data_IF_179279468845
#
_entry.id   IF_179279468845
#
_cell.length_a   1.000
_cell.length_b   1.000
_cell.length_c   1.000
_cell.angle_alpha   90.00
_cell.angle_beta   90.00
_cell.angle_gamma   90.00
#
_symmetry.space_group_name_H-M   'P 1'
#
loop_
_entity.id
_entity.type
_entity.pdbx_description
1 polymer ?
#
# COMPACT_ATOMS: atom_id res chain seq x y z
N UNK A 1 39.74 -29.72 85.34
CA UNK A 1 38.51 -30.38 86.23
C UNK A 1 38.07 -29.89 84.67
N UNK A 2 37.15 -30.58 83.60
CA UNK A 2 36.47 -30.29 82.50
C UNK A 2 35.20 -29.59 82.64
N UNK A 3 34.45 -28.46 81.95
CA UNK A 3 32.92 -28.51 81.63
C UNK A 3 32.94 -27.78 79.41
N UNK A 4 32.59 -28.73 78.93
CA UNK A 4 32.38 -28.72 77.29
C UNK A 4 30.97 -27.79 76.84
N UNK A 5 30.82 -27.01 75.91
CA UNK A 5 29.63 -27.00 75.64
C UNK A 5 29.77 -25.13 74.50
N UNK A 6 30.26 -25.45 73.13
CA UNK A 6 29.47 -26.33 72.21
C UNK A 6 28.52 -24.61 71.56
N UNK A 7 28.66 -24.62 70.22
CA UNK A 7 27.73 -23.81 69.24
C UNK A 7 28.18 -22.26 69.23
N UNK A 8 28.38 -22.16 67.42
CA UNK A 8 27.80 -22.95 66.27
C UNK A 8 28.57 -21.44 65.16
N UNK A 9 28.59 -22.16 64.09
CA UNK A 9 29.04 -21.51 62.86
C UNK A 9 28.54 -20.41 62.35
N UNK A 10 29.46 -19.32 61.81
CA UNK A 10 28.53 -18.65 60.42
C UNK A 10 30.30 -18.75 59.80
N UNK A 11 30.34 -19.31 58.95
CA UNK A 11 31.47 -18.94 57.52
C UNK A 11 31.05 -17.90 56.59
N UNK A 12 31.78 -16.80 56.57
CA UNK A 12 31.59 -16.20 55.38
C UNK A 12 32.77 -16.22 54.23
N UNK A 13 32.15 -16.79 53.42
CA UNK A 13 32.87 -17.52 51.76
C UNK A 13 32.89 -15.76 51.15
N UNK A 14 33.83 -15.35 50.74
CA UNK A 14 33.81 -13.85 50.02
C UNK A 14 34.83 -14.62 48.86
N UNK A 15 34.58 -14.92 47.59
CA UNK A 15 34.93 -15.12 46.59
C UNK A 15 34.64 -13.79 45.18
N UNK A 16 35.42 -12.78 45.15
CA UNK A 16 35.30 -11.71 44.37
C UNK A 16 36.32 -12.25 43.33
N UNK A 17 36.32 -13.06 41.88
CA UNK A 17 36.68 -13.01 41.25
C UNK A 17 36.28 -12.07 39.77
N UNK A 18 36.05 -10.79 39.79
CA UNK A 18 35.86 -10.05 38.98
C UNK A 18 36.50 -10.94 37.19
N UNK A 19 36.88 -11.49 37.00
CA UNK A 19 37.44 -12.36 35.45
C UNK A 19 37.03 -11.06 34.46
N UNK A 20 37.41 -10.01 33.91
CA UNK A 20 37.10 -9.21 32.62
C UNK A 20 37.37 -9.98 31.69
N UNK A 21 36.19 -10.72 30.83
CA UNK A 21 36.23 -11.18 29.35
C UNK A 21 37.34 -10.07 28.77
N UNK A 22 38.39 -9.64 28.49
CA UNK A 22 38.14 -8.96 26.72
C UNK A 22 38.04 -10.30 25.67
N UNK A 23 36.77 -9.14 25.50
CA UNK A 23 36.46 -9.65 24.24
C UNK A 23 37.07 -8.94 23.22
N UNK A 24 37.98 -9.35 22.63
CA UNK A 24 38.26 -9.12 21.52
C UNK A 24 37.39 -9.02 20.13
N UNK A 25 37.07 -8.00 19.76
CA UNK A 25 35.65 -7.59 18.64
C UNK A 25 36.09 -8.65 17.18
N UNK A 26 35.49 -9.31 17.17
CA UNK A 26 35.51 -10.25 16.20
C UNK A 26 35.35 -9.02 15.23
N UNK A 27 36.32 -8.81 13.94
CA UNK A 27 36.06 -7.94 12.70
C UNK A 27 34.98 -8.96 12.17
N UNK A 28 33.99 -8.46 12.35
CA UNK A 28 32.73 -8.56 11.32
C UNK A 28 33.37 -7.78 9.54
N UNK A 29 33.14 -8.85 8.98
CA UNK A 29 33.15 -7.90 7.46
C UNK A 29 32.56 -7.42 7.20
N UNK A 30 32.68 -6.16 6.95
CA UNK A 30 31.52 -5.16 6.80
C UNK A 30 30.89 -5.65 4.97
N UNK A 31 30.07 -6.06 5.04
CA UNK A 31 29.21 -6.51 3.80
C UNK A 31 29.24 -4.97 3.28
N UNK A 32 29.90 -4.95 2.15
CA UNK A 32 29.78 -4.14 1.20
C UNK A 32 28.59 -3.47 0.47
N UNK A 33 27.98 -2.57 1.24
CA UNK A 33 26.34 -2.45 0.59
C UNK A 33 26.37 -1.69 -0.80
N UNK A 34 26.91 -1.29 -1.15
CA UNK A 34 27.31 -1.16 -2.37
C UNK A 34 27.01 -1.93 -3.74
N UNK A 35 26.72 -3.09 -3.82
CA UNK A 35 26.09 -3.66 -5.01
C UNK A 35 24.27 -3.96 -4.75
N UNK A 36 23.80 -3.15 -4.40
CA UNK A 36 22.29 -2.74 -4.66
C UNK A 36 22.06 -3.50 -6.29
N UNK A 37 21.91 -4.99 -5.85
CA UNK A 37 21.40 -5.65 -7.06
C UNK A 37 20.03 -5.06 -7.55
N UNK A 38 19.78 -4.24 -8.16
CA UNK A 38 18.39 -3.50 -8.83
C UNK A 38 18.21 -4.11 -9.78
N UNK A 39 16.89 -5.55 -9.34
CA UNK A 39 16.41 -6.51 -10.02
C UNK A 39 15.41 -5.35 -10.87
N UNK A 40 15.74 -4.93 -12.55
CA UNK A 40 14.82 -3.80 -13.09
C UNK A 40 13.45 -5.39 -13.59
N UNK A 41 12.47 -4.57 -12.90
CA UNK A 41 11.36 -5.29 -13.23
C UNK A 41 10.32 -4.18 -14.27
N UNK A 42 10.16 -5.63 -15.27
CA UNK A 42 9.72 -4.39 -16.53
C UNK A 42 8.60 -5.17 -16.47
N UNK A 43 7.64 -4.09 -16.18
CA UNK A 43 6.15 -4.27 -16.05
C UNK A 43 5.19 -3.74 -17.21
N UNK A 44 4.94 -4.77 -17.62
CA UNK A 44 4.34 -4.77 -19.27
C UNK A 44 2.50 -5.10 -19.29
N UNK A 45 2.07 -4.64 -17.62
CA UNK A 45 0.56 -4.39 -16.86
C UNK A 45 0.24 -3.14 -16.93
N UNK A 46 -1.05 -3.09 -16.94
CA UNK A 46 -1.37 -1.73 -16.48
C UNK A 46 -1.05 -1.83 -15.08
N UNK A 47 -1.18 -0.96 -14.28
CA UNK A 47 -0.67 -0.84 -12.73
C UNK A 47 -0.91 0.53 -12.08
N UNK A 48 -1.20 0.27 -11.02
CA UNK A 48 -1.66 1.59 -9.57
C UNK A 48 -0.54 2.64 -9.99
N UNK A 49 0.01 3.47 -10.34
CA UNK A 49 0.71 4.37 -10.10
C UNK A 49 0.64 5.45 -8.11
N UNK A 50 -0.65 5.50 -8.15
CA UNK A 50 -0.48 6.36 -7.02
C UNK A 50 -2.57 6.15 -6.30
N UNK A 51 -2.92 6.69 -5.18
CA UNK A 51 -4.00 7.00 -4.99
C UNK A 51 -4.06 7.38 -3.46
N UNK A 52 -4.93 8.12 -3.13
CA UNK A 52 -5.31 9.15 -1.95
C UNK A 52 -6.15 9.56 -1.91
N UNK A 53 -6.17 10.96 -1.00
CA UNK A 53 -6.97 11.36 -1.17
C UNK A 53 -6.72 13.35 -1.65
N UNK A 54 -6.92 14.64 -2.69
CA UNK A 54 -6.07 15.49 -2.70
C UNK A 54 -7.63 15.94 -3.68
N UNK A 55 -7.78 17.39 -2.79
CA UNK A 55 -8.83 18.21 -2.79
C UNK A 55 -10.19 17.64 -2.94
N UNK A 56 -10.14 17.03 -1.59
CA UNK A 56 -11.45 16.43 -1.09
C UNK A 56 -12.15 15.41 -2.19
N UNK A 57 -11.14 14.60 -2.50
CA UNK A 57 -11.55 14.01 -3.71
C UNK A 57 -10.65 12.21 -3.53
N UNK A 58 -11.10 11.26 -3.65
CA UNK A 58 -10.12 10.27 -3.65
C UNK A 58 -9.84 9.95 -5.11
N UNK A 59 -8.29 9.74 -5.58
CA UNK A 59 -7.77 9.84 -6.60
C UNK A 59 -7.70 8.08 -6.30
N UNK A 60 -7.56 7.26 -7.60
CA UNK A 60 -7.01 6.15 -8.29
C UNK A 60 -6.41 6.98 -9.44
N UNK A 61 -5.13 6.48 -10.22
CA UNK A 61 -3.93 6.85 -11.14
C UNK A 61 -3.46 5.41 -11.60
N UNK A 62 -3.72 4.68 -12.78
CA UNK A 62 -3.39 4.01 -13.26
C UNK A 62 -2.18 4.34 -14.69
N UNK A 63 -1.27 3.59 -14.82
CA UNK A 63 -0.21 3.69 -15.87
C UNK A 63 -1.08 2.60 -17.12
N UNK A 64 -1.24 2.81 -18.03
CA UNK A 64 -1.33 2.29 -18.89
C UNK A 64 -0.21 1.59 -20.17
N UNK A 65 0.54 0.35 -19.85
CA UNK A 65 1.53 0.33 -20.60
C UNK A 65 1.19 -1.22 -21.29
N UNK A 66 2.15 -1.65 -21.97
CA UNK A 66 1.92 -3.10 -23.01
C UNK A 66 0.95 -2.72 -23.98
N UNK A 67 -0.35 -2.90 -23.39
CA UNK A 67 -1.41 -2.35 -24.71
C UNK A 67 -2.49 -1.40 -24.28
N UNK A 68 -3.03 -0.78 -25.21
CA UNK A 68 -4.14 0.06 -24.96
C UNK A 68 -5.43 -0.67 -24.05
N UNK A 69 -5.57 0.12 -23.35
CA UNK A 69 -6.81 -0.23 -22.17
C UNK A 69 -8.22 0.57 -22.90
N UNK A 70 -9.12 0.04 -22.87
CA UNK A 70 -10.47 -0.17 -23.58
C UNK A 70 -11.63 0.02 -22.88
N UNK A 71 -11.33 -0.67 -21.01
CA UNK A 71 -12.26 -0.42 -20.03
C UNK A 71 -11.35 -0.47 -18.98
N UNK A 72 -12.22 0.19 -18.08
CA UNK A 72 -11.45 0.42 -16.41
C UNK A 72 -12.77 -0.28 -15.55
N UNK A 73 -12.57 -0.70 -14.45
CA UNK A 73 -13.81 -1.00 -13.45
C UNK A 73 -12.93 -0.11 -11.98
N UNK A 74 -13.95 0.22 -11.19
CA UNK A 74 -13.37 0.45 -9.49
C UNK A 74 -14.31 -0.16 -8.64
N UNK A 75 -14.06 -1.03 -8.55
CA UNK A 75 -14.95 -2.23 -6.98
C UNK A 75 -14.55 -0.97 -5.90
N UNK A 76 -15.89 -0.50 -5.66
CA UNK A 76 -16.10 0.37 -4.44
C UNK A 76 -16.12 -0.03 -3.29
N UNK A 77 -15.61 0.33 -1.93
CA UNK A 77 -15.54 -0.22 -0.46
C UNK A 77 -16.63 -0.45 0.01
N UNK A 78 -17.14 -1.69 0.49
CA UNK A 78 -18.32 -2.05 1.31
C UNK A 78 -18.34 -0.98 2.39
N UNK A 79 -17.49 -0.24 3.16
CA UNK A 79 -17.78 0.77 3.74
C UNK A 79 -18.16 2.14 3.23
N UNK A 80 -18.19 2.41 1.78
CA UNK A 80 -18.87 3.62 0.71
C UNK A 80 -20.35 3.46 1.56
N UNK A 81 -21.12 4.76 1.43
CA UNK A 81 -22.43 4.72 1.41
C UNK A 81 -22.40 5.13 -0.42
N UNK A 82 -22.09 6.39 -0.16
CA UNK A 82 -22.30 7.02 -1.57
C UNK A 82 -20.67 8.26 -1.92
N UNK A 83 -20.67 8.48 -3.02
CA UNK A 83 -19.96 9.10 -3.89
C UNK A 83 -21.06 10.48 -4.52
N UNK A 84 -20.56 11.32 -5.12
CA UNK A 84 -21.60 12.74 -5.64
C UNK A 84 -21.05 13.03 -7.56
N UNK A 85 -19.94 12.50 -7.76
CA UNK A 85 -19.21 12.30 -9.04
C UNK A 85 -18.46 11.38 -9.29
N UNK A 86 -18.08 11.15 -10.56
CA UNK A 86 -16.53 10.89 -10.98
C UNK A 86 -16.05 11.72 -12.02
N UNK A 87 -15.13 11.66 -11.87
CA UNK A 87 -14.12 12.53 -13.26
C UNK A 87 -12.98 11.83 -13.91
N UNK A 88 -12.39 11.60 -14.58
CA UNK A 88 -11.58 10.77 -15.12
C UNK A 88 -10.98 11.51 -16.20
N UNK A 89 -9.26 11.52 -15.99
CA UNK A 89 -8.27 12.54 -16.37
C UNK A 89 -7.30 12.18 -17.01
N UNK A 90 -6.26 12.69 -18.11
CA UNK A 90 -5.34 12.08 -18.04
C UNK A 90 -4.22 12.70 -17.08
N UNK A 91 -2.86 12.84 -17.63
CA UNK A 91 -1.71 13.15 -16.58
C UNK A 91 -1.67 14.87 -16.64
N UNK A 92 -2.06 15.30 -17.74
CA UNK A 92 -2.41 16.65 -17.66
C UNK A 92 -3.63 17.33 -16.79
N UNK A 93 -4.09 16.83 -16.42
CA UNK A 93 -5.57 17.11 -16.27
C UNK A 93 -6.29 17.02 -16.84
N UNK A 94 -6.25 17.07 -18.19
CA UNK A 94 -7.91 17.06 -19.43
C UNK A 94 -8.27 15.89 -18.64
N UNK A 95 -9.69 15.96 -19.49
CA UNK A 95 -10.99 15.15 -19.04
C UNK A 95 -10.63 14.09 -20.37
N UNK A 96 -10.78 13.02 -19.97
CA UNK A 96 -10.85 11.65 -21.20
C UNK A 96 -11.90 11.48 -21.18
N UNK A 97 -12.98 11.33 -22.70
CA UNK A 97 -13.72 11.23 -22.85
C UNK A 97 -14.21 9.54 -22.77
N UNK A 98 -15.19 8.83 -22.17
CA UNK A 98 -15.87 8.13 -21.39
C UNK A 98 -16.99 8.18 -21.31
N UNK A 99 -17.90 6.82 -21.32
CA UNK A 99 -19.41 6.60 -20.80
C UNK A 99 -18.54 5.77 -19.20
N UNK A 100 -19.75 6.13 -18.45
CA UNK A 100 -19.81 5.87 -17.78
C UNK A 100 -20.98 5.25 -16.46
N UNK A 101 -20.60 3.68 -15.99
CA UNK A 101 -22.00 3.09 -15.22
C UNK A 101 -21.81 3.40 -13.83
N UNK A 102 -23.11 3.42 -13.34
CA UNK A 102 -22.17 3.64 -11.83
C UNK A 102 -23.52 2.43 -11.07
N UNK A 103 -22.58 1.84 -10.22
CA UNK A 103 -23.72 0.90 -9.28
C UNK A 103 -23.09 1.30 -7.75
N UNK A 104 -24.07 0.61 -7.08
CA UNK A 104 -23.47 0.38 -5.38
C UNK A 104 -22.30 -0.24 -5.18
N UNK A 105 -21.41 -0.91 -6.07
CA UNK A 105 -20.54 -2.01 -5.80
C UNK A 105 -19.94 -1.60 -6.43
N UNK A 106 -19.85 -1.11 -7.86
CA UNK A 106 -18.70 -0.58 -9.06
C UNK A 106 -19.08 0.82 -9.61
N UNK A 107 -17.83 1.31 -10.50
CA UNK A 107 -17.71 1.90 -11.69
C UNK A 107 -17.16 1.24 -12.15
N UNK A 108 -17.99 1.25 -13.67
CA UNK A 108 -17.55 0.93 -14.90
C UNK A 108 -17.50 1.66 -15.76
N UNK A 109 -16.21 1.80 -16.27
CA UNK A 109 -16.12 3.24 -17.10
C UNK A 109 -15.35 2.56 -18.72
N UNK A 110 -16.29 2.91 -19.61
CA UNK A 110 -15.30 2.70 -21.41
C UNK A 110 -15.44 3.05 -21.70
N UNK A 111 -14.22 3.63 -22.18
CA UNK A 111 -13.33 5.15 -22.98
C UNK A 111 -14.00 4.89 -24.20
N UNK A 112 -14.08 6.32 -24.70
CA UNK A 112 -14.49 6.18 -26.14
C UNK A 112 -13.94 5.52 -27.31
N UNK A 113 -12.43 6.31 -27.08
CA UNK A 113 -10.95 5.96 -27.09
C UNK A 113 -10.26 5.32 -26.29
N UNK A 114 -9.63 3.98 -26.82
CA UNK A 114 -8.87 3.03 -25.81
C UNK A 114 -7.72 4.13 -25.76
N UNK A 115 -7.55 4.06 -24.50
CA UNK A 115 -6.30 4.64 -23.66
C UNK A 115 -5.05 4.39 -23.97
N UNK A 116 -3.89 5.02 -25.08
CA UNK A 116 -2.58 4.23 -25.64
C UNK A 116 -2.03 3.74 -24.62
N UNK A 117 -1.10 2.41 -24.95
CA UNK A 117 0.40 2.86 -24.18
C UNK A 117 1.38 3.55 -23.87
N UNK A 118 1.41 3.76 -22.48
CA UNK A 118 2.16 5.44 -22.30
C UNK A 118 1.61 6.31 -21.76
N UNK A 119 0.05 6.16 -21.58
CA UNK A 119 -1.00 7.06 -20.71
C UNK A 119 -1.03 7.01 -19.94
N UNK A 120 -1.81 7.52 -19.23
CA UNK A 120 -2.09 7.56 -17.69
C UNK A 120 -3.74 7.97 -17.35
N UNK A 121 -4.41 7.35 -16.60
CA UNK A 121 -5.56 7.17 -16.27
C UNK A 121 -5.65 7.82 -15.04
N UNK A 122 -6.19 8.88 -14.49
CA UNK A 122 -6.59 8.85 -13.30
C UNK A 122 -8.14 9.29 -13.00
N UNK A 123 -8.92 8.56 -12.11
CA UNK A 123 -10.01 8.49 -11.52
C UNK A 123 -10.48 9.09 -10.42
N UNK A 124 -11.17 10.44 -10.32
CA UNK A 124 -11.69 10.62 -8.92
C UNK A 124 -12.62 11.01 -8.81
N UNK A 125 -12.76 11.04 -7.41
CA UNK A 125 -14.18 10.21 -6.90
C UNK A 125 -14.58 11.69 -5.97
N UNK A 126 -15.93 12.29 -5.71
CA UNK A 126 -15.80 13.76 -5.15
C UNK A 126 -17.15 12.93 -3.98
N UNK A 127 -17.58 13.95 -2.91
CA UNK A 127 -18.27 14.01 -2.14
C UNK A 127 -18.73 12.68 -1.72
N UNK A 128 -17.78 11.93 -1.40
CA UNK A 128 -17.08 10.49 -0.72
C UNK A 128 -18.18 10.77 0.75
N UNK A 129 -18.78 9.76 0.93
CA UNK A 129 -19.39 9.21 2.38
C UNK A 129 -19.43 7.99 2.81
N UNK A 130 -18.61 7.59 4.16
CA UNK A 130 -18.62 6.57 4.32
C UNK A 130 -20.19 6.08 5.58
N UNK A 131 -20.50 4.56 5.56
CA UNK A 131 -21.39 4.50 6.39
C UNK A 131 -20.90 4.22 7.71
N UNK A 132 -19.79 4.37 8.13
CA UNK A 132 -20.02 4.64 9.82
C UNK A 132 -18.64 5.68 9.91
N UNK A 133 -18.73 6.12 11.02
CA UNK A 133 -17.69 6.89 11.50
C UNK A 133 -16.40 5.97 12.35
N UNK A 134 -15.17 6.66 11.81
CA UNK A 134 -13.92 6.13 12.03
C UNK A 134 -13.44 5.00 11.29
N UNK A 135 -13.95 4.86 9.92
CA UNK A 135 -13.32 4.23 8.83
C UNK A 135 -12.19 5.26 8.41
N UNK A 136 -10.90 4.38 8.43
CA UNK A 136 -9.44 5.05 8.24
C UNK A 136 -9.04 4.61 6.94
N UNK A 137 -9.63 3.45 6.51
CA UNK A 137 -8.99 3.27 5.33
C UNK A 137 -10.27 2.45 4.08
N UNK A 138 -10.02 2.80 2.70
CA UNK A 138 -10.51 2.85 1.76
C UNK A 138 -10.20 1.77 0.73
N UNK A 139 -10.50 0.55 0.47
CA UNK A 139 -9.84 -0.48 -0.33
C UNK A 139 -10.56 -0.71 -2.01
N UNK A 140 -10.22 -0.18 -3.10
CA UNK A 140 -10.57 0.01 -4.03
C UNK A 140 -10.58 -1.17 -4.51
N UNK A 141 -11.12 -2.29 -5.64
CA UNK A 141 -10.49 -3.05 -6.59
C UNK A 141 -10.17 -2.38 -7.83
N UNK A 142 -9.31 -2.58 -8.50
CA UNK A 142 -9.25 -2.07 -9.96
C UNK A 142 -8.96 -2.72 -10.73
N UNK A 143 -9.93 -3.65 -11.58
CA UNK A 143 -9.48 -4.01 -13.20
C UNK A 143 -9.97 -3.50 -14.03
N UNK A 144 -8.70 -3.64 -15.56
CA UNK A 144 -9.31 -3.20 -16.75
C UNK A 144 -9.35 -4.39 -18.21
N UNK A 145 -9.62 -3.86 -18.72
CA UNK A 145 -10.03 -4.73 -19.98
C UNK A 145 -9.05 -3.82 -21.31
N UNK A 146 -8.23 -4.75 -22.17
CA UNK A 146 -6.90 -4.14 -22.72
C UNK A 146 -7.92 -4.95 -24.27
N UNK A 147 -7.48 -4.12 -25.25
CA UNK A 147 -7.62 -4.25 -26.76
C UNK A 147 -7.29 -5.63 -26.87
N UNK A 148 -8.60 -6.07 -27.74
CA UNK A 148 -8.44 -7.52 -28.12
C UNK A 148 -8.04 -8.18 -26.84
N UNK A 149 -8.12 -8.45 -26.14
CA UNK A 149 -8.42 -9.57 -25.24
C UNK A 149 -9.69 -9.30 -24.59
N UNK A 150 -9.96 -10.42 -24.30
CA UNK A 150 -10.87 -10.99 -23.37
C UNK A 150 -11.28 -10.89 -21.92
N UNK A 151 -11.67 -10.49 -21.42
CA UNK A 151 -12.09 -10.84 -19.95
C UNK A 151 -11.33 -9.62 -19.14
N UNK A 152 -11.50 -9.37 -17.93
CA UNK A 152 -10.88 -8.30 -16.65
C UNK A 152 -9.87 -8.35 -16.51
N UNK A 153 -8.76 -7.60 -16.38
CA UNK A 153 -7.24 -8.42 -15.49
C UNK A 153 -7.26 -7.64 -14.25
N UNK A 154 -7.39 -8.10 -13.42
CA UNK A 154 -6.81 -7.73 -12.21
C UNK A 154 -5.52 -6.57 -12.68
N UNK A 155 -5.98 -5.49 -12.07
CA UNK A 155 -4.55 -4.12 -11.60
C UNK A 155 -3.96 -4.44 -10.51
N UNK A 156 -4.83 -4.08 -9.62
CA UNK A 156 -4.63 -4.08 -8.22
C UNK A 156 -5.68 -3.63 -7.45
N UNK A 157 -5.49 -2.97 -5.77
CA UNK A 157 -6.12 -2.44 -4.83
C UNK A 157 -5.52 -1.00 -5.02
N UNK A 158 -6.02 -0.24 -4.74
CA UNK A 158 -5.56 1.38 -4.56
C UNK A 158 -6.99 1.75 -2.93
N UNK A 159 -5.29 1.85 -1.93
CA UNK A 159 -5.79 1.92 -0.76
C UNK A 159 -5.61 3.63 -0.78
N UNK A 160 -6.73 4.26 0.19
CA UNK A 160 -6.83 5.23 0.36
C UNK A 160 -6.84 5.20 1.73
N UNK A 161 -5.94 5.92 2.60
CA UNK A 161 -6.31 6.60 4.12
C UNK A 161 -7.23 7.42 4.72
N UNK A 162 -7.81 8.14 5.14
CA UNK A 162 -8.71 8.55 5.52
C UNK A 162 -8.38 9.43 6.51
N UNK A 163 -7.72 10.78 6.84
CA UNK A 163 -7.52 11.53 7.71
C UNK A 163 -8.32 11.48 8.87
N UNK A 164 -8.49 11.31 10.12
CA UNK A 164 -8.95 11.25 11.24
C UNK A 164 -9.94 12.38 11.36
N UNK A 165 -11.15 12.65 11.58
CA UNK A 165 -11.67 13.72 11.30
C UNK A 165 -11.92 13.91 13.03
N UNK A 166 -11.07 14.64 13.19
CA UNK A 166 -11.37 14.83 15.04
C UNK A 166 -11.90 15.89 15.55
#
# INVERSE_FOLDING_TARGET
MMKKLIGSTLSALILTTSAAAIATPVKYEQLNTQAQSQIAYQINVPHITGSGVRNNAHFIQVAVVGMSLQDLMISLPDQMERFNSVEITDQSGKQIAAKTEISKERIAITFEQPVTSGGVVEVNLTGIRTRSSGVRTLLYGVTGQRVGLKGDIPIGTARIDLLDQS
#
